data_IF_345947316084
#
_entry.id   IF_345947316084
#
_cell.length_a   1.000
_cell.length_b   1.000
_cell.length_c   1.000
_cell.angle_alpha   90.00
_cell.angle_beta   90.00
_cell.angle_gamma   90.00
#
_symmetry.space_group_name_H-M   'P 1'
#
loop_
_entity.id
_entity.type
_entity.pdbx_description
1 polymer ?
#
# COMPACT_ATOMS: atom_id res chain seq x y z
N UNK A 1 33.54 -6.98 -15.49
CA UNK A 1 33.06 -5.65 -15.08
C UNK A 1 32.33 -5.83 -13.94
N UNK A 2 32.49 -4.51 -12.99
CA UNK A 2 31.55 -4.54 -11.50
C UNK A 2 30.75 -4.97 -11.46
N UNK A 3 29.66 -4.00 -12.78
CA UNK A 3 28.31 -3.99 -13.35
C UNK A 3 26.99 -5.01 -12.73
N UNK A 4 27.80 -6.27 -13.25
CA UNK A 4 26.76 -6.64 -12.95
C UNK A 4 26.33 -7.42 -11.63
N UNK A 5 27.84 -7.21 -10.64
CA UNK A 5 27.84 -7.84 -9.29
C UNK A 5 27.01 -6.82 -8.31
N UNK A 6 27.10 -5.35 -9.22
CA UNK A 6 26.17 -4.41 -8.20
C UNK A 6 24.64 -4.20 -8.62
N UNK A 7 24.34 -5.13 -9.82
CA UNK A 7 22.63 -5.29 -10.05
C UNK A 7 22.36 -6.88 -9.63
N UNK A 8 23.30 -7.69 -9.39
CA UNK A 8 22.86 -8.29 -8.66
C UNK A 8 22.35 -8.15 -6.95
N UNK A 9 23.84 -7.48 -6.91
CA UNK A 9 23.54 -6.78 -5.22
C UNK A 9 22.12 -6.18 -4.61
N UNK A 10 22.35 -5.61 -5.75
CA UNK A 10 20.72 -4.57 -5.50
C UNK A 10 19.28 -5.26 -5.81
N UNK A 11 19.12 -6.28 -6.62
CA UNK A 11 18.12 -7.38 -6.81
C UNK A 11 17.99 -8.12 -5.29
N UNK A 12 19.23 -8.89 -4.78
CA UNK A 12 18.92 -9.07 -3.47
C UNK A 12 18.85 -8.42 -2.55
N UNK A 13 19.10 -7.09 -2.66
CA UNK A 13 18.66 -6.15 -1.18
C UNK A 13 17.15 -5.67 -1.38
N UNK A 14 16.88 -5.66 -2.60
CA UNK A 14 15.21 -5.19 -3.20
C UNK A 14 14.32 -6.31 -3.09
N UNK A 15 14.64 -7.48 -2.87
CA UNK A 15 13.73 -8.81 -2.77
C UNK A 15 13.26 -8.65 -1.19
N UNK A 16 11.73 -8.79 -1.51
CA UNK A 16 10.97 -8.40 -0.77
C UNK A 16 10.55 -7.32 0.08
N UNK A 17 11.45 -6.08 -0.85
CA UNK A 17 11.05 -5.22 -0.23
C UNK A 17 10.05 -3.98 -0.83
N UNK A 18 10.15 -4.75 -2.12
CA UNK A 18 9.66 -4.21 -3.63
C UNK A 18 8.13 -2.95 -3.26
N UNK A 19 7.25 -3.95 -1.74
CA UNK A 19 5.80 -2.91 -2.07
C UNK A 19 5.86 -2.40 -0.33
N UNK A 20 5.46 -1.00 -0.60
CA UNK A 20 5.24 -0.42 0.91
C UNK A 20 3.92 -0.16 1.08
N UNK A 21 3.18 -0.63 2.22
CA UNK A 21 2.28 -0.11 2.52
C UNK A 21 1.55 0.65 2.72
N UNK A 22 2.34 1.60 3.07
CA UNK A 22 2.19 2.94 3.14
C UNK A 22 1.87 3.62 1.45
N UNK A 23 2.46 3.33 0.29
CA UNK A 23 2.53 3.73 -0.94
C UNK A 23 1.40 2.87 -1.22
N UNK A 24 1.12 1.65 -1.07
CA UNK A 24 -0.69 1.00 -1.50
C UNK A 24 -1.29 1.61 -1.12
N UNK A 25 -1.36 1.81 0.22
CA UNK A 25 -2.72 2.77 1.21
C UNK A 25 -2.55 4.25 0.56
N UNK A 26 -1.86 4.44 -0.08
CA UNK A 26 -1.79 6.32 -0.55
C UNK A 26 -2.13 6.08 -2.15
N UNK A 27 -2.04 4.86 -2.97
CA UNK A 27 -2.57 4.52 -4.06
C UNK A 27 -3.95 4.71 -3.81
N UNK A 28 -4.24 4.12 -3.35
CA UNK A 28 -6.15 3.49 -2.62
C UNK A 28 -6.81 5.08 -2.64
N UNK A 29 -5.92 6.07 -1.48
CA UNK A 29 -6.81 7.18 -1.30
C UNK A 29 -6.39 8.38 -2.52
N UNK A 30 -5.40 8.19 -2.87
CA UNK A 30 -5.39 8.94 -4.42
C UNK A 30 -6.40 8.10 -5.55
N UNK A 31 -6.84 7.02 -5.66
CA UNK A 31 -7.50 6.72 -6.58
C UNK A 31 -9.02 6.38 -6.45
N UNK A 32 -9.26 6.09 -5.46
CA UNK A 32 -10.76 5.62 -5.02
C UNK A 32 -11.63 6.84 -3.98
N UNK A 33 -10.46 7.63 -3.58
CA UNK A 33 -10.78 8.88 -2.41
C UNK A 33 -10.55 10.44 -3.04
N UNK A 34 -10.66 10.35 -4.35
CA UNK A 34 -9.58 12.24 -4.94
C UNK A 34 -10.68 13.21 -4.38
N UNK A 35 -11.86 13.18 -4.85
CA UNK A 35 -13.27 14.32 -4.13
C UNK A 35 -13.65 13.96 -2.69
N UNK A 36 -13.53 13.02 -1.85
CA UNK A 36 -13.72 13.08 -0.75
C UNK A 36 -12.39 13.47 0.26
N UNK A 37 -10.81 12.62 0.26
CA UNK A 37 -10.17 13.23 0.54
C UNK A 37 -9.05 14.57 -0.52
N UNK A 38 -9.38 15.75 0.26
CA UNK A 38 -8.11 16.61 -0.40
C UNK A 38 -6.90 16.33 -0.26
N UNK A 39 -6.23 16.91 -1.52
CA UNK A 39 -4.56 16.40 -1.64
C UNK A 39 -3.92 17.19 -0.93
N UNK A 40 -4.17 17.86 -0.19
CA UNK A 40 -3.30 18.56 1.16
C UNK A 40 -3.61 17.96 2.33
N UNK A 41 -5.03 17.11 3.06
CA UNK A 41 -4.95 16.57 3.59
C UNK A 41 -4.69 14.85 3.74
N UNK A 42 -4.10 14.68 2.18
CA UNK A 42 -3.98 12.71 2.10
C UNK A 42 -2.91 12.59 2.46
N UNK A 43 -1.28 13.28 2.91
CA UNK A 43 -0.31 12.56 3.80
C UNK A 43 -0.93 12.73 4.91
N UNK A 44 -1.92 13.10 5.59
CA UNK A 44 -2.12 13.30 7.03
C UNK A 44 -3.13 11.97 7.14
N UNK A 45 -4.39 12.16 6.20
CA UNK A 45 -5.08 10.62 6.02
C UNK A 45 -4.45 9.59 6.27
N UNK A 46 -3.69 8.87 5.68
CA UNK A 46 -2.44 8.22 4.85
C UNK A 46 -2.04 7.50 6.74
N UNK A 47 -1.71 8.82 7.54
CA UNK A 47 -0.83 8.13 7.84
C UNK A 47 -1.61 7.74 9.14
N UNK A 48 -2.94 8.50 9.43
CA UNK A 48 -3.75 8.12 10.89
C UNK A 48 -4.14 6.63 9.80
N UNK A 49 -4.58 5.93 8.99
CA UNK A 49 -5.62 5.08 8.29
C UNK A 49 -4.28 3.73 8.34
N UNK A 50 -3.03 4.37 8.05
CA UNK A 50 -2.15 3.11 8.01
C UNK A 50 -1.88 2.29 9.52
N UNK A 51 -2.00 2.51 10.92
CA UNK A 51 -1.99 1.53 11.76
C UNK A 51 -3.38 1.22 11.72
N UNK A 52 -4.71 1.56 11.57
CA UNK A 52 -5.70 1.26 11.97
C UNK A 52 -5.56 -0.17 10.54
N UNK A 53 -5.63 0.05 9.54
CA UNK A 53 -5.63 -1.37 8.36
C UNK A 53 -4.40 -2.05 8.90
N UNK A 54 -3.55 -2.03 9.73
CA UNK A 54 -2.16 -2.36 9.68
C UNK A 54 -2.71 -4.01 9.95
N UNK A 55 -3.86 -4.44 10.73
CA UNK A 55 -4.55 -6.04 10.24
C UNK A 55 -4.36 -6.61 8.90
N UNK A 56 -5.05 -5.47 8.03
CA UNK A 56 -5.54 -6.48 6.79
C UNK A 56 -4.37 -6.73 6.16
N UNK A 57 -3.26 -6.05 6.20
CA UNK A 57 -2.37 -6.03 5.54
C UNK A 57 -1.12 -7.29 5.91
N UNK A 58 -1.67 -7.65 7.64
CA UNK A 58 -0.96 -8.38 8.02
C UNK A 58 -1.47 -10.40 7.43
N UNK A 59 -2.51 -10.15 6.16
CA UNK A 59 -3.25 -11.38 5.82
C UNK A 59 -2.07 -11.44 4.68
N UNK A 60 -1.64 -10.39 3.64
CA UNK A 60 -0.97 -10.73 2.85
C UNK A 60 0.85 -11.04 2.71
N UNK A 61 1.06 -11.61 2.28
CA UNK A 61 2.92 -11.92 2.05
C UNK A 61 3.40 -10.98 0.97
N UNK A 62 3.33 -8.94 1.37
CA UNK A 62 4.18 -8.41 0.45
C UNK A 62 5.46 -8.68 0.03
N UNK A 63 6.28 -9.77 0.58
CA UNK A 63 7.44 -9.91 0.10
C UNK A 63 7.24 -10.67 -0.64
N UNK A 64 6.47 -11.29 -1.65
CA UNK A 64 6.24 -11.80 -2.89
C UNK A 64 6.63 -10.75 -4.24
N UNK A 65 7.72 -11.02 -4.61
CA UNK A 65 8.21 -10.01 -5.92
C UNK A 65 7.14 -9.87 -6.57
N UNK A 66 6.25 -11.20 -7.09
CA UNK A 66 5.13 -10.96 -8.08
C UNK A 66 3.77 -10.73 -7.59
N UNK A 67 3.42 -10.22 -6.14
CA UNK A 67 2.61 -9.67 -5.18
C UNK A 67 1.35 -9.06 -6.32
N UNK A 68 2.22 -8.10 -6.52
CA UNK A 68 1.07 -7.22 -7.50
C UNK A 68 0.27 -7.76 -9.16
N UNK A 69 1.23 -8.94 -9.67
CA UNK A 69 0.52 -9.44 -10.46
C UNK A 69 -0.56 -10.74 -10.07
N UNK A 70 -1.15 -10.85 -8.81
CA UNK A 70 -1.37 -11.95 -8.34
C UNK A 70 -2.79 -11.37 -8.10
N UNK A 71 -3.89 -11.95 -7.46
CA UNK A 71 -5.03 -11.79 -6.69
C UNK A 71 -5.19 -11.39 -5.66
N UNK A 72 -4.38 -11.65 -4.48
CA UNK A 72 -3.86 -11.19 -3.61
C UNK A 72 -3.74 -9.76 -3.38
N UNK A 73 -3.29 -8.92 -4.80
CA UNK A 73 -3.62 -7.66 -4.64
C UNK A 73 -4.74 -7.19 -4.70
N UNK A 74 -5.59 -7.26 -5.64
CA UNK A 74 -6.81 -7.15 -5.77
C UNK A 74 -7.57 -7.17 -4.79
N UNK A 75 -7.37 -8.42 -3.95
CA UNK A 75 -8.10 -8.69 -2.78
C UNK A 75 -7.77 -7.44 -1.56
N UNK A 76 -6.08 -7.29 -1.47
CA UNK A 76 -6.04 -6.16 -0.86
C UNK A 76 -6.40 -4.97 -0.55
N UNK A 77 -6.15 -4.39 -2.52
CA UNK A 77 -7.03 -3.16 -2.52
C UNK A 77 -8.36 -3.12 -2.27
N UNK A 78 -8.96 -4.02 -2.92
CA UNK A 78 -10.78 -4.49 -2.11
C UNK A 78 -10.97 -3.69 -0.71
N UNK A 79 -10.43 -4.49 -0.01
CA UNK A 79 -10.20 -4.55 1.81
C UNK A 79 -9.78 -3.16 2.46
N UNK A 80 -8.94 -2.49 1.87
CA UNK A 80 -8.45 -1.08 2.01
C UNK A 80 -9.35 -0.45 1.75
N UNK A 81 -9.98 -0.28 0.29
CA UNK A 81 -10.62 0.88 -0.22
C UNK A 81 -12.42 0.35 0.79
N UNK A 82 -12.40 -0.92 1.26
CA UNK A 82 -13.77 -0.93 2.17
C UNK A 82 -13.65 -0.55 3.50
N UNK A 83 -12.72 -0.87 4.12
CA UNK A 83 -11.81 -0.43 5.32
C UNK A 83 -11.68 1.47 5.50
N UNK A 84 -11.17 2.07 4.31
CA UNK A 84 -11.18 3.60 4.47
C UNK A 84 -12.67 3.90 3.94
N UNK A 85 -13.71 3.34 3.42
CA UNK A 85 -15.36 3.78 3.33
C UNK A 85 -15.34 3.41 4.82
N UNK A 86 -15.81 2.71 5.37
CA UNK A 86 -16.33 2.70 6.92
C UNK A 86 -15.31 3.65 7.32
N UNK A 87 -13.76 4.01 7.40
CA UNK A 87 -13.84 5.29 8.31
C UNK A 87 -13.95 6.18 8.18
N UNK A 88 -14.27 6.38 6.72
CA UNK A 88 -14.56 7.93 6.27
C UNK A 88 -16.22 8.15 7.13
N UNK A 89 -17.05 7.06 7.02
CA UNK A 89 -18.19 7.20 7.20
C UNK A 89 -17.97 7.59 8.92
N UNK A 90 -17.69 6.71 9.81
CA UNK A 90 -17.32 6.96 11.12
C UNK A 90 -16.73 8.81 11.56
N UNK A 91 -15.85 8.58 11.00
CA UNK A 91 -15.04 9.84 11.50
C UNK A 91 -14.77 10.88 10.58
N UNK A 92 -15.15 11.04 9.07
CA UNK A 92 -14.60 11.79 8.03
C UNK A 92 -13.05 11.94 8.03
N UNK A 93 -13.10 13.20 7.49
CA UNK A 93 -11.10 13.51 6.74
C UNK A 93 -10.76 14.09 7.89
#
# INVERSE_FOLDING_TARGET
PADGAQELAMDTLLRGLHYSRYAILREVVENEFADEVPEEKREAFVLKLLPLVGNVFSVYDLSDDNFALSSDYDLLYTELTGATVLYLDEYGV
#
